data_IF_385446858900
#
_entry.id   IF_385446858900
#
_cell.length_a   1.000
_cell.length_b   1.000
_cell.length_c   1.000
_cell.angle_alpha   90.00
_cell.angle_beta   90.00
_cell.angle_gamma   90.00
#
_symmetry.space_group_name_H-M   'P 1'
#
loop_
_entity.id
_entity.type
_entity.pdbx_description
1 polymer ?
#
# COMPACT_ATOMS: atom_id res chain seq x y z
N UNK A 1 5.59 -6.31 -16.08
CA UNK A 1 7.14 -6.17 -15.44
C UNK A 1 7.18 -5.10 -14.55
N UNK A 2 7.47 -5.67 -13.20
CA UNK A 2 8.11 -4.46 -12.43
C UNK A 2 9.47 -3.29 -12.50
N UNK A 3 8.92 -2.38 -12.48
CA UNK A 3 9.75 -1.21 -12.33
C UNK A 3 10.23 -0.56 -11.12
N UNK A 4 11.24 -0.26 -10.18
CA UNK A 4 10.90 0.55 -9.34
C UNK A 4 12.74 1.13 -9.39
N UNK A 5 12.85 2.16 -7.64
CA UNK A 5 13.54 2.35 -6.89
C UNK A 5 13.22 2.85 -5.46
N UNK A 6 14.04 2.21 -5.04
CA UNK A 6 14.20 2.30 -3.51
C UNK A 6 14.97 3.50 -2.77
N UNK A 7 14.00 4.38 -2.59
CA UNK A 7 14.36 5.67 -1.39
C UNK A 7 14.48 5.60 -0.14
N UNK A 8 15.17 6.39 0.73
CA UNK A 8 15.33 6.88 2.30
C UNK A 8 13.89 6.93 2.51
N UNK A 9 13.40 7.52 2.14
CA UNK A 9 12.00 8.04 2.88
C UNK A 9 10.56 7.52 1.75
N UNK A 10 11.34 6.80 0.76
CA UNK A 10 9.50 6.19 -0.03
C UNK A 10 9.87 5.58 -1.16
N UNK A 11 9.97 4.32 -1.00
CA UNK A 11 9.69 3.44 -2.10
C UNK A 11 8.67 3.08 -2.79
N UNK A 12 9.04 3.00 -4.07
CA UNK A 12 7.85 2.72 -5.40
C UNK A 12 8.61 2.01 -6.35
N UNK A 13 7.02 1.05 -6.94
CA UNK A 13 7.30 0.19 -8.08
C UNK A 13 5.91 0.43 -8.91
N UNK A 14 6.43 0.32 -9.99
CA UNK A 14 5.36 0.43 -11.22
C UNK A 14 5.50 -0.87 -12.09
N UNK A 15 4.45 -1.47 -12.31
CA UNK A 15 3.82 -2.73 -13.37
C UNK A 15 3.86 -1.75 -14.79
N UNK A 16 4.30 -2.32 -15.89
CA UNK A 16 3.96 -2.08 -16.98
C UNK A 16 4.15 -3.26 -18.03
N UNK A 17 3.37 -3.20 -19.32
CA UNK A 17 3.47 -4.20 -20.28
C UNK A 17 4.76 -4.52 -20.47
N UNK A 18 4.92 -6.02 -20.78
CA UNK A 18 5.87 -6.88 -20.92
C UNK A 18 7.07 -6.08 -22.08
N UNK A 19 6.29 -5.62 -23.16
CA UNK A 19 6.91 -5.15 -24.65
C UNK A 19 6.47 -3.37 -24.53
N UNK A 20 5.81 -2.90 -23.77
CA UNK A 20 5.68 -1.61 -23.67
C UNK A 20 5.65 -0.54 -22.15
N UNK A 21 7.18 -0.14 -22.23
CA UNK A 21 7.35 0.40 -20.93
C UNK A 21 6.89 1.55 -20.77
N UNK A 22 5.68 2.68 -21.72
CA UNK A 22 5.06 3.97 -21.68
C UNK A 22 3.71 3.06 -21.39
N UNK A 23 3.23 1.89 -21.01
CA UNK A 23 1.90 1.41 -20.87
C UNK A 23 2.04 0.98 -19.00
N UNK A 24 1.33 1.95 -18.52
CA UNK A 24 1.67 1.56 -16.57
C UNK A 24 0.54 0.85 -16.38
N UNK A 25 0.45 -0.43 -16.02
CA UNK A 25 -0.62 -1.07 -15.11
C UNK A 25 -1.49 -0.54 -13.50
N UNK A 26 -0.13 -0.10 -13.15
CA UNK A 26 -0.38 0.23 -11.79
C UNK A 26 1.17 0.78 -11.09
N UNK A 27 0.53 0.75 -9.86
CA UNK A 27 2.05 1.21 -8.60
C UNK A 27 1.43 0.92 -7.40
N UNK A 28 2.49 0.85 -6.40
CA UNK A 28 2.60 0.50 -5.47
C UNK A 28 3.54 1.83 -4.68
N UNK A 29 3.09 2.53 -3.55
CA UNK A 29 4.70 3.04 -2.95
C UNK A 29 3.89 3.32 -1.53
N UNK A 30 5.38 3.17 -0.63
CA UNK A 30 5.02 3.21 0.84
C UNK A 30 6.21 4.63 0.65
N UNK A 31 5.45 5.20 2.11
CA UNK A 31 6.18 6.41 2.72
C UNK A 31 6.17 5.99 3.99
N UNK A 32 7.28 7.23 4.90
CA UNK A 32 7.43 6.61 6.03
C UNK A 32 6.50 7.07 6.88
N UNK A 33 5.26 6.80 8.08
CA UNK A 33 4.23 6.86 8.47
C UNK A 33 4.32 8.31 9.00
N UNK A 34 5.62 8.50 10.12
CA UNK A 34 6.41 9.15 10.59
C UNK A 34 7.20 9.66 10.51
N UNK A 35 7.85 11.34 11.23
CA UNK A 35 8.93 11.63 11.29
C UNK A 35 9.52 11.68 11.95
N UNK A 36 8.98 11.06 13.25
CA UNK A 36 9.38 10.89 14.54
C UNK A 36 10.42 9.51 14.92
N UNK A 37 11.71 9.56 15.19
CA UNK A 37 12.48 8.42 15.26
C UNK A 37 11.91 7.19 15.58
N UNK A 38 11.04 6.87 16.40
CA UNK A 38 10.53 6.01 17.12
C UNK A 38 9.74 4.69 16.22
N UNK A 39 9.39 5.28 15.26
CA UNK A 39 8.63 5.05 14.02
C UNK A 39 9.00 4.89 12.92
N UNK A 40 10.53 5.08 12.76
CA UNK A 40 11.67 4.82 11.41
C UNK A 40 11.02 3.65 10.63
N UNK A 41 10.89 2.53 11.57
CA UNK A 41 10.52 1.15 10.61
C UNK A 41 8.86 1.13 10.14
N UNK A 42 8.04 2.19 9.92
CA UNK A 42 6.40 1.83 9.98
C UNK A 42 6.69 2.72 8.74
N UNK A 43 6.19 2.15 7.67
CA UNK A 43 5.60 2.77 6.43
C UNK A 43 3.79 2.38 5.84
N UNK A 44 3.39 4.00 5.27
CA UNK A 44 2.17 3.52 4.74
C UNK A 44 2.09 3.09 3.20
N UNK A 45 1.57 2.41 3.29
CA UNK A 45 1.39 2.00 1.36
C UNK A 45 0.04 2.82 0.60
N UNK A 46 0.50 3.07 -0.61
CA UNK A 46 -0.73 3.31 -1.56
C UNK A 46 -0.82 2.86 -2.67
N UNK A 47 -2.09 2.07 -3.30
CA UNK A 47 -1.48 1.05 -4.47
C UNK A 47 -2.42 1.26 -6.02
N UNK A 48 -2.49 1.85 -6.89
CA UNK A 48 -3.41 2.15 -7.93
C UNK A 48 -3.03 1.19 -8.96
N UNK A 49 -4.58 0.13 -9.51
CA UNK A 49 -4.62 -0.66 -10.69
C UNK A 49 -5.01 0.31 -11.45
N UNK A 50 -5.16 0.13 -12.72
CA UNK A 50 -5.31 0.66 -13.94
C UNK A 50 -6.50 -0.49 -14.44
N UNK A 51 -7.89 0.02 -14.76
CA UNK A 51 -8.35 -0.75 -15.19
C UNK A 51 -8.48 -2.04 -15.97
N UNK A 52 -8.00 -1.86 -16.84
CA UNK A 52 -7.05 -2.32 -18.00
C UNK A 52 -6.32 -3.86 -17.48
N UNK A 53 -5.74 -3.62 -16.38
CA UNK A 53 -4.77 -4.34 -15.29
C UNK A 53 -5.77 -5.31 -14.53
N UNK A 54 -7.16 -4.95 -14.24
CA UNK A 54 -7.85 -5.74 -13.83
C UNK A 54 -7.85 -7.28 -13.98
N UNK A 55 -8.09 -7.95 -12.60
CA UNK A 55 -8.11 -9.87 -12.72
C UNK A 55 -6.55 -10.82 -13.74
N UNK A 56 -5.79 -9.58 -13.55
CA UNK A 56 -4.00 -10.06 -14.31
C UNK A 56 -2.88 -10.38 -13.25
N UNK A 57 -3.32 -10.23 -11.90
CA UNK A 57 -2.33 -9.97 -10.57
C UNK A 57 -1.44 -9.04 -10.72
N UNK A 58 -1.79 -8.07 -11.28
CA UNK A 58 -1.05 -6.73 -11.02
C UNK A 58 -0.69 -6.28 -9.66
N UNK A 59 -2.02 -6.41 -8.53
CA UNK A 59 -2.17 -5.80 -7.97
C UNK A 59 -1.17 -6.41 -6.68
N UNK A 60 -1.55 -7.67 -6.66
CA UNK A 60 -1.00 -9.17 -5.89
C UNK A 60 0.93 -8.83 -6.14
N UNK A 61 1.27 -9.10 -7.41
CA UNK A 61 2.74 -8.75 -7.52
C UNK A 61 3.49 -7.52 -7.39
N UNK A 62 2.42 -6.36 -7.31
CA UNK A 62 2.74 -5.09 -6.47
C UNK A 62 3.29 -5.23 -5.35
N UNK A 63 2.43 -5.36 -4.56
CA UNK A 63 2.13 -5.44 -3.20
C UNK A 63 3.25 -6.31 -2.70
N UNK A 64 3.05 -7.56 -2.82
CA UNK A 64 4.41 -8.78 -2.59
C UNK A 64 5.68 -7.85 -2.92
N UNK A 65 6.07 -7.52 -4.04
CA UNK A 65 7.29 -6.53 -4.07
C UNK A 65 7.51 -5.45 -3.06
N UNK A 66 6.74 -4.63 -2.61
CA UNK A 66 6.72 -3.88 -1.56
C UNK A 66 6.85 -4.15 -0.11
N UNK A 67 6.21 -5.40 -0.01
CA UNK A 67 6.55 -6.56 0.85
C UNK A 67 7.92 -6.81 1.09
N UNK A 68 8.49 -7.74 0.49
CA UNK A 68 9.71 -8.33 0.44
C UNK A 68 10.32 -6.90 0.66
N UNK A 69 10.59 -6.05 -0.43
CA UNK A 69 11.48 -4.30 -0.30
C UNK A 69 11.34 -4.05 1.41
N UNK A 70 10.02 -4.15 1.89
CA UNK A 70 10.15 -3.18 3.06
C UNK A 70 11.21 -4.32 4.18
N UNK A 71 10.88 -5.81 4.26
CA UNK A 71 11.37 -7.08 4.69
C UNK A 71 13.22 -6.37 4.76
N UNK A 72 13.38 -6.64 3.76
CA UNK A 72 15.20 -6.03 3.40
C UNK A 72 15.53 -4.95 3.93
N UNK A 73 14.92 -3.92 3.71
CA UNK A 73 15.34 -2.22 4.34
C UNK A 73 15.19 -2.44 5.48
N UNK A 74 14.50 -3.28 6.66
CA UNK A 74 13.86 -3.56 7.92
C UNK A 74 13.06 -2.59 8.75
N UNK A 75 12.24 -2.23 7.68
CA UNK A 75 10.83 -2.22 8.15
C UNK A 75 9.93 -3.32 8.89
N UNK A 76 9.59 -2.76 9.94
CA UNK A 76 8.91 -3.48 10.97
C UNK A 76 7.11 -3.57 10.79
N UNK A 77 6.75 -2.80 10.24
CA UNK A 77 5.20 -2.30 10.06
C UNK A 77 4.61 -1.72 8.64
N UNK A 78 3.63 -2.40 7.92
CA UNK A 78 3.24 -1.73 6.76
C UNK A 78 1.75 -1.12 7.20
N UNK A 79 1.20 0.17 6.98
CA UNK A 79 -0.24 0.19 7.42
C UNK A 79 -0.92 0.89 5.70
N UNK A 80 -1.84 0.18 6.04
CA UNK A 80 -2.78 0.77 4.48
C UNK A 80 -4.12 1.54 4.98
N UNK A 81 -4.62 2.27 4.21
CA UNK A 81 -5.49 3.21 5.14
C UNK A 81 -6.57 2.83 3.57
N UNK A 82 -7.61 2.19 3.88
CA UNK A 82 -8.79 1.79 2.75
C UNK A 82 -10.08 2.33 3.10
N UNK A 83 -10.67 2.47 2.34
CA UNK A 83 -12.06 3.39 2.20
C UNK A 83 -12.92 1.69 2.43
N UNK A 84 -14.12 1.68 3.67
CA UNK A 84 -15.02 0.17 3.66
C UNK A 84 -15.53 -0.06 2.65
N UNK A 85 -15.48 0.68 1.46
CA UNK A 85 -16.37 0.13 0.49
C UNK A 85 -15.47 -0.28 -0.70
N UNK A 86 -14.14 -0.32 -0.02
CA UNK A 86 -13.14 -1.10 -1.09
C UNK A 86 -12.89 -2.23 -0.94
N UNK A 87 -13.79 -3.00 -1.21
CA UNK A 87 -13.60 -4.51 -0.84
C UNK A 87 -12.36 -4.97 -1.45
N UNK A 88 -11.72 -4.73 -2.80
CA UNK A 88 -10.97 -5.62 -3.56
C UNK A 88 -9.68 -5.31 -2.96
N UNK A 89 -9.38 -3.96 -2.65
CA UNK A 89 -7.59 -3.55 -1.63
C UNK A 89 -8.22 -4.11 -0.50
N UNK A 90 -9.26 -4.51 0.05
CA UNK A 90 -9.31 -4.86 1.55
C UNK A 90 -8.47 -6.43 1.31
N UNK A 91 -9.89 -7.24 0.42
CA UNK A 91 -9.38 -8.45 0.18
C UNK A 91 -7.59 -8.73 -0.63
N UNK A 92 -7.08 -7.92 -0.99
CA UNK A 92 -5.71 -8.01 -1.57
C UNK A 92 -4.94 -8.03 -0.39
N UNK A 93 -5.14 -6.95 0.41
CA UNK A 93 -4.16 -6.47 1.89
C UNK A 93 -4.70 -7.79 2.95
N UNK A 94 -5.63 -8.48 2.69
CA UNK A 94 -5.89 -9.63 3.85
C UNK A 94 -5.11 -10.60 3.45
N UNK A 95 -5.24 -10.88 2.01
CA UNK A 95 -4.96 -12.10 1.55
C UNK A 95 -3.39 -12.16 1.89
N UNK A 96 -2.50 -10.75 1.89
CA UNK A 96 -1.17 -10.99 2.42
C UNK A 96 -0.89 -10.84 4.11
N UNK A 97 -1.78 -11.38 4.87
CA UNK A 97 -1.88 -11.23 6.19
C UNK A 97 -1.98 -9.91 6.88
N UNK A 98 -2.40 -9.03 6.08
CA UNK A 98 -2.55 -7.49 7.07
C UNK A 98 -4.13 -7.82 7.63
N UNK A 99 -4.29 -7.07 8.68
CA UNK A 99 -5.00 -7.36 9.54
C UNK A 99 -6.07 -5.89 9.98
N UNK A 100 -7.51 -6.14 10.08
CA UNK A 100 -7.73 -4.91 9.92
C UNK A 100 -8.01 -4.37 11.76
N UNK A 101 -7.12 -3.19 12.18
CA UNK A 101 -7.11 -2.56 13.35
C UNK A 101 -8.14 -1.84 13.57
N UNK A 102 -8.78 -1.25 12.95
CA UNK A 102 -10.33 0.02 13.59
C UNK A 102 -10.21 0.88 12.19
N UNK A 103 -11.45 1.43 12.26
CA UNK A 103 -12.07 2.29 11.82
C UNK A 103 -12.01 3.89 12.02
N UNK A 104 -11.18 4.78 11.34
CA UNK A 104 -11.36 6.18 11.14
C UNK A 104 -12.73 6.64 11.37
N UNK A 105 -13.18 7.59 12.10
CA UNK A 105 -14.34 8.16 11.73
C UNK A 105 -15.13 9.31 11.03
N UNK A 106 -15.46 9.32 9.80
CA UNK A 106 -15.71 10.85 8.79
C UNK A 106 -14.05 11.69 9.14
N UNK A 107 -13.21 10.68 8.90
CA UNK A 107 -11.33 11.00 8.67
C UNK A 107 -11.09 11.94 7.46
N UNK A 108 -12.18 11.77 6.01
CA UNK A 108 -12.03 11.78 4.90
C UNK A 108 -12.92 12.47 4.16
N UNK A 109 -13.03 14.02 3.77
CA UNK A 109 -13.87 14.65 3.16
C UNK A 109 -13.43 14.36 1.77
N UNK A 110 -14.28 13.99 0.62
CA UNK A 110 -14.13 14.08 -0.50
C UNK A 110 -13.96 15.49 -1.13
N UNK A 111 -13.25 15.56 -2.14
CA UNK A 111 -13.32 16.70 -2.92
C UNK A 111 -12.95 16.79 -4.54
N UNK A 112 -13.68 14.95 -4.74
CA UNK A 112 -13.45 15.12 -6.11
C UNK A 112 -14.64 14.07 -6.25
N UNK A 113 -14.93 13.98 -7.74
CA UNK A 113 -15.95 12.78 -7.74
C UNK A 113 -17.47 12.43 -7.24
N UNK A 114 -18.27 11.71 -7.33
CA UNK A 114 -19.70 12.21 -7.35
C UNK A 114 -19.90 12.21 -5.97
N UNK A 115 -19.01 11.87 -4.82
CA UNK A 115 -19.13 12.09 -3.73
C UNK A 115 -18.16 13.01 -2.81
N UNK A 116 -18.01 13.95 -3.83
CA UNK A 116 -17.62 15.05 -3.57
C UNK A 116 -18.42 16.50 -2.39
N UNK A 117 -17.45 16.66 -1.18
CA UNK A 117 -18.28 17.38 -0.24
C UNK A 117 -18.85 16.34 1.33
N UNK A 118 -18.73 15.21 0.98
CA UNK A 118 -19.27 14.11 1.79
C UNK A 118 -17.70 13.72 2.76
N UNK A 119 -18.04 13.36 4.01
CA UNK A 119 -16.95 12.94 5.04
C UNK A 119 -17.47 11.41 4.85
N UNK A 120 -15.91 10.50 5.19
CA UNK A 120 -15.78 9.29 4.79
C UNK A 120 -15.35 8.66 5.99
N UNK A 121 -15.42 7.22 6.47
CA UNK A 121 -14.67 6.72 7.23
C UNK A 121 -13.64 6.26 6.53
N UNK A 122 -12.79 5.47 7.26
CA UNK A 122 -11.38 4.70 7.04
C UNK A 122 -11.01 3.62 7.20
N UNK A 123 -11.00 2.66 7.06
CA UNK A 123 -10.71 1.52 7.72
C UNK A 123 -8.62 1.03 7.93
N UNK A 124 -8.17 1.40 8.75
CA UNK A 124 -6.74 0.48 8.83
C UNK A 124 -6.92 -0.45 8.99
N UNK A 125 -5.48 -0.89 8.35
CA UNK A 125 -4.87 -2.48 7.83
C UNK A 125 -3.35 -1.99 8.30
N UNK A 126 -3.36 -3.10 9.44
CA UNK A 126 -1.54 -3.65 9.26
C UNK A 126 -0.90 -5.05 9.13
N UNK A 127 0.38 -4.77 8.80
CA UNK A 127 1.12 -6.07 8.27
C UNK A 127 2.23 -5.90 9.57
N UNK A 128 2.64 -6.89 10.25
CA UNK A 128 3.73 -7.01 11.41
C UNK A 128 4.73 -7.45 10.40
N UNK A 129 5.98 -7.09 10.48
CA UNK A 129 6.96 -7.45 9.31
C UNK A 129 8.48 -8.22 10.99
N UNK A 130 9.21 -8.79 10.72
CA UNK A 130 10.10 -9.04 11.54
C UNK A 130 10.81 -7.94 12.04
N UNK A 131 11.00 -7.73 13.09
CA UNK A 131 11.81 -6.77 13.69
C UNK A 131 13.23 -6.89 13.95
N UNK A 132 14.16 -5.54 13.25
CA UNK A 132 15.67 -5.68 13.28
C UNK A 132 16.19 -6.30 14.75
N UNK A 133 16.83 -6.91 14.69
CA UNK A 133 17.94 -7.64 15.80
C UNK A 133 17.09 -8.58 16.70
N UNK A 134 15.63 -8.76 15.97
CA UNK A 134 15.00 -9.82 16.96
C UNK A 134 14.88 -10.85 16.23
N UNK A 135 14.18 -12.09 17.14
CA UNK A 135 13.93 -13.37 16.21
C UNK A 135 12.32 -13.19 15.96
N UNK A 136 11.12 -13.46 15.52
CA UNK A 136 9.79 -13.26 15.72
C UNK A 136 9.28 -15.16 15.43
#
# INVERSE_FOLDING_TARGET
RLVGSEMCIRDRFVAVEPDDDDKVLGWVAAAQASTRSVFHGVVEDSIYIHEDARGRGVSGALLDKLIETCKALNKWSIHSWIFPENEGSAGLHVSRGFVKVGTYHQMAKMTYGELAGTWRDTDIYELLLPKPGKEN
#
